data_IF_692995011634
#
_entry.id   IF_692995011634
#
_cell.length_a   1.000
_cell.length_b   1.000
_cell.length_c   1.000
_cell.angle_alpha   90.00
_cell.angle_beta   90.00
_cell.angle_gamma   90.00
#
_symmetry.space_group_name_H-M   'P 1'
#
loop_
_entity.id
_entity.type
_entity.pdbx_description
1 polymer ?
#
# COMPACT_ATOMS: atom_id res chain seq x y z
N UNK A 1 -19.59 14.58 13.45
CA UNK A 1 -18.50 14.08 13.35
C UNK A 1 -18.17 13.84 12.03
N UNK A 2 -17.05 14.11 11.55
CA UNK A 2 -17.09 13.06 9.98
C UNK A 2 -16.72 11.74 10.42
N UNK A 3 -17.47 10.58 10.63
CA UNK A 3 -16.71 9.41 10.80
C UNK A 3 -15.36 9.45 9.72
N UNK A 4 -14.19 8.86 10.04
CA UNK A 4 -12.89 9.21 9.54
C UNK A 4 -12.84 8.11 8.20
N UNK A 5 -14.17 8.22 7.38
CA UNK A 5 -14.22 7.26 6.69
C UNK A 5 -13.98 7.99 4.99
N UNK A 6 -13.49 7.16 4.10
CA UNK A 6 -13.35 7.77 2.90
C UNK A 6 -14.62 7.81 1.74
N UNK A 7 -14.82 8.94 1.67
CA UNK A 7 -16.30 9.10 0.63
C UNK A 7 -16.16 8.30 -0.32
N UNK A 8 -17.24 7.29 -0.56
CA UNK A 8 -17.10 6.05 -1.23
C UNK A 8 -17.29 6.78 -2.73
N UNK A 9 -17.47 7.79 -3.04
CA UNK A 9 -17.76 8.50 -4.46
C UNK A 9 -16.17 9.29 -4.61
N UNK A 10 -15.43 9.17 -3.85
CA UNK A 10 -13.88 9.86 -4.17
C UNK A 10 -13.40 8.96 -4.91
N UNK A 11 -13.31 7.76 -5.02
CA UNK A 11 -12.23 6.83 -5.56
C UNK A 11 -13.55 5.90 -6.45
N UNK A 12 -12.76 6.04 -7.90
CA UNK A 12 -13.12 4.91 -9.11
C UNK A 12 -12.22 3.98 -9.90
N UNK A 13 -12.30 2.77 -9.81
CA UNK A 13 -11.95 2.03 -10.82
C UNK A 13 -12.28 2.10 -12.43
N UNK A 14 -11.55 2.60 -13.04
CA UNK A 14 -11.92 2.91 -14.97
C UNK A 14 -11.71 1.81 -15.54
N UNK A 15 -11.16 1.38 -15.30
CA UNK A 15 -9.97 -0.10 -15.85
C UNK A 15 -9.35 -0.96 -14.84
N UNK A 16 -8.94 -2.05 -15.56
CA UNK A 16 -7.69 -2.47 -14.74
C UNK A 16 -6.18 -1.85 -14.39
N UNK A 17 -5.88 -1.05 -15.01
CA UNK A 17 -4.91 -0.46 -14.94
C UNK A 17 -4.85 1.55 -14.23
N UNK A 18 -6.24 1.81 -14.26
CA UNK A 18 -6.89 3.23 -14.34
C UNK A 18 -7.34 3.37 -12.78
N UNK A 19 -7.34 4.49 -11.92
CA UNK A 19 -7.97 4.69 -10.53
C UNK A 19 -8.25 6.15 -10.87
N UNK A 20 -9.34 6.48 -10.96
CA UNK A 20 -9.76 7.86 -10.72
C UNK A 20 -10.17 8.52 -9.52
N UNK A 21 -9.51 9.89 -9.40
CA UNK A 21 -9.54 10.43 -7.72
C UNK A 21 -10.55 11.76 -8.21
N UNK A 22 -12.05 11.48 -6.64
CA UNK A 22 -12.27 13.37 -6.58
C UNK A 22 -12.66 13.62 -5.66
N UNK A 23 -11.66 14.60 -5.63
CA UNK A 23 -11.72 15.19 -4.18
C UNK A 23 -12.56 16.47 -3.92
N UNK A 24 -13.34 16.69 -2.68
CA UNK A 24 -14.15 17.36 -2.65
C UNK A 24 -13.80 18.93 -2.51
N UNK A 25 -12.15 19.25 -2.33
CA UNK A 25 -11.71 20.70 -2.71
C UNK A 25 -10.22 20.36 -3.41
N UNK A 26 -9.72 21.07 -4.10
CA UNK A 26 -8.52 21.18 -4.51
C UNK A 26 -7.76 20.89 -3.58
N UNK A 27 -6.33 20.15 -3.92
CA UNK A 27 -5.51 19.65 -3.04
C UNK A 27 -4.15 19.20 -3.58
N UNK A 28 -3.37 20.56 -3.17
CA UNK A 28 -1.52 20.21 -3.65
C UNK A 28 -1.14 19.22 -3.18
N UNK A 29 -0.93 19.43 -1.97
CA UNK A 29 -0.48 17.92 -1.16
C UNK A 29 -1.07 16.47 -1.50
N UNK A 30 -1.84 15.89 -2.31
CA UNK A 30 -2.40 15.03 -2.53
C UNK A 30 -1.55 14.00 -3.06
N UNK A 31 -0.62 14.46 -3.65
CA UNK A 31 0.65 13.37 -4.89
C UNK A 31 1.53 13.44 -3.57
N UNK A 32 2.02 14.25 -2.92
CA UNK A 32 2.70 13.97 -2.03
C UNK A 32 2.40 12.53 -0.59
N UNK A 33 1.64 13.22 -0.31
CA UNK A 33 0.92 12.41 1.04
C UNK A 33 1.13 11.19 0.33
N UNK A 34 0.36 10.84 -0.61
CA UNK A 34 0.29 9.36 -1.64
C UNK A 34 1.42 8.69 -2.16
N UNK A 35 2.23 9.15 -1.57
CA UNK A 35 3.80 9.16 -1.99
C UNK A 35 4.81 8.82 -0.51
N UNK A 36 4.05 9.32 0.31
CA UNK A 36 4.71 9.25 1.82
C UNK A 36 4.34 7.55 2.29
N UNK A 37 5.07 7.25 3.15
CA UNK A 37 5.24 5.83 3.72
C UNK A 37 3.79 5.43 4.09
N UNK A 38 2.68 6.57 4.41
CA UNK A 38 1.46 5.68 5.22
C UNK A 38 0.74 5.45 4.10
N UNK A 39 0.99 6.04 2.60
CA UNK A 39 0.07 5.68 1.52
C UNK A 39 0.46 4.36 0.95
N UNK A 40 0.97 3.69 1.40
CA UNK A 40 1.07 1.89 0.94
C UNK A 40 -0.04 1.39 0.01
N UNK A 41 0.09 0.66 -0.79
CA UNK A 41 -0.77 0.23 -2.14
C UNK A 41 -0.66 -1.63 -0.88
N UNK A 42 -1.67 -1.70 -0.37
CA UNK A 42 -1.50 -3.64 0.04
C UNK A 42 -2.56 -4.18 -0.33
N UNK A 43 -2.09 -5.55 -0.18
CA UNK A 43 -3.11 -6.43 -0.89
C UNK A 43 -4.64 -6.70 0.09
N UNK A 44 -5.69 -6.88 -1.03
CA UNK A 44 -6.78 -6.59 -0.15
C UNK A 44 -7.23 -7.52 0.60
N UNK A 45 -6.53 -8.35 1.19
CA UNK A 45 -6.93 -9.17 2.57
C UNK A 45 -6.04 -8.47 3.38
N UNK A 46 -5.25 -7.27 3.63
CA UNK A 46 -5.09 -7.04 4.68
C UNK A 46 -5.90 -6.41 5.54
N UNK A 47 -6.94 -6.04 5.57
CA UNK A 47 -7.79 -5.38 6.54
C UNK A 47 -8.39 -6.35 7.30
N UNK A 48 -8.92 -7.91 6.61
CA UNK A 48 -8.98 -8.56 7.03
C UNK A 48 -8.16 -9.87 7.84
N UNK A 49 -7.15 -9.56 7.56
CA UNK A 49 -6.01 -10.04 8.18
C UNK A 49 -5.15 -9.20 9.60
N UNK A 50 -6.22 -8.20 9.88
CA UNK A 50 -5.88 -7.39 11.49
C UNK A 50 -5.33 -5.93 10.97
N UNK A 51 -4.68 -5.63 9.32
CA UNK A 51 -4.39 -4.48 9.39
C UNK A 51 -2.60 -4.24 9.95
N UNK A 52 -1.91 -5.44 10.02
CA UNK A 52 -0.72 -5.41 10.33
C UNK A 52 0.42 -6.36 9.02
N UNK A 53 1.12 -5.22 8.34
CA UNK A 53 2.08 -5.33 7.51
C UNK A 53 2.77 -7.10 7.97
N UNK A 54 3.18 -7.10 9.05
CA UNK A 54 3.75 -8.35 9.76
C UNK A 54 3.28 -9.34 9.94
N UNK A 55 1.56 -9.48 10.13
CA UNK A 55 0.87 -10.52 9.93
C UNK A 55 0.56 -11.14 8.42
N UNK A 56 0.43 -9.39 7.66
CA UNK A 56 0.11 -9.85 6.03
C UNK A 56 1.00 -9.24 5.09
N UNK A 57 2.38 -9.97 4.70
CA UNK A 57 3.33 -9.53 4.75
C UNK A 57 3.28 -9.54 2.79
N UNK A 58 2.17 -8.83 2.03
CA UNK A 58 2.03 -9.41 0.74
C UNK A 58 1.98 -7.56 0.30
N UNK A 59 3.22 -7.44 -0.41
CA UNK A 59 3.44 -6.07 -0.86
C UNK A 59 3.71 -6.58 -2.63
N UNK A 60 3.55 -4.85 -2.87
CA UNK A 60 4.82 -5.26 -3.98
C UNK A 60 6.01 -4.30 -4.11
N UNK A 61 6.62 -4.61 -3.22
CA UNK A 61 8.36 -3.69 -2.96
C UNK A 61 8.87 -4.77 -3.27
N UNK A 62 10.23 -4.12 -3.80
CA UNK A 62 11.46 -5.11 -4.30
C UNK A 62 12.14 -5.89 -3.35
N UNK A 63 11.39 -6.13 -2.19
CA UNK A 63 12.04 -7.12 -1.38
C UNK A 63 10.47 -7.93 -0.58
N UNK A 64 10.66 -9.16 -0.28
CA UNK A 64 9.91 -10.02 0.79
C UNK A 64 9.93 -10.12 2.10
N UNK A 65 9.37 -9.94 3.14
CA UNK A 65 9.80 -9.89 4.31
C UNK A 65 9.92 -11.49 4.50
N UNK A 66 10.58 -12.37 5.37
CA UNK A 66 11.17 -13.53 5.71
C UNK A 66 10.73 -13.70 7.09
N UNK A 67 11.52 -13.21 7.73
CA UNK A 67 11.01 -12.86 9.66
C UNK A 67 11.27 -11.75 10.00
N UNK A 68 10.05 -11.79 11.51
CA UNK A 68 10.12 -10.28 11.93
C UNK A 68 10.25 -10.58 13.51
N UNK A 69 11.73 -10.55 14.41
CA UNK A 69 12.34 -10.81 15.39
C UNK A 69 12.01 -9.53 16.52
N UNK A 70 11.05 -9.74 17.25
CA UNK A 70 10.92 -8.14 18.07
C UNK A 70 11.82 -7.67 18.62
N UNK A 71 12.36 -6.74 18.65
CA UNK A 71 13.60 -6.35 19.76
C UNK A 71 15.34 -6.87 19.27
N UNK A 72 15.13 -7.41 17.75
CA UNK A 72 16.20 -8.55 17.32
C UNK A 72 16.81 -7.79 16.46
N UNK A 73 15.63 -8.31 15.04
CA UNK A 73 15.91 -8.53 13.74
C UNK A 73 14.56 -8.69 12.73
N UNK A 74 14.89 -8.02 11.71
CA UNK A 74 14.13 -8.19 10.36
C UNK A 74 14.56 -8.51 9.28
N UNK A 75 13.99 -9.18 8.47
CA UNK A 75 14.89 -10.19 7.72
C UNK A 75 13.80 -10.07 6.63
N UNK A 76 14.75 -9.34 5.34
CA UNK A 76 14.33 -9.69 4.13
C UNK A 76 14.72 -10.48 2.37
N UNK A 77 14.22 -10.62 2.28
CA UNK A 77 15.30 -11.62 0.72
C UNK A 77 14.36 -10.52 -0.27
N UNK A 78 15.30 -10.53 -1.73
CA UNK A 78 14.47 -9.87 -2.47
C UNK A 78 13.88 -10.25 -3.50
N UNK A 79 12.60 -9.85 -4.13
CA UNK A 79 11.99 -10.14 -4.49
C UNK A 79 12.83 -10.43 -6.18
N UNK A 80 12.64 -11.64 -6.92
CA UNK A 80 13.63 -12.17 -7.86
C UNK A 80 12.03 -12.31 -9.36
N UNK A 81 10.85 -12.92 -9.05
CA UNK A 81 9.92 -13.25 -9.24
C UNK A 81 9.42 -12.68 -10.50
N UNK A 82 9.68 -10.93 -10.49
CA UNK A 82 9.02 -9.53 -11.12
C UNK A 82 10.06 -8.90 -11.65
N UNK A 83 10.09 -8.59 -13.03
CA UNK A 83 10.86 -7.32 -13.60
C UNK A 83 10.69 -5.74 -13.66
N UNK A 84 9.26 -5.89 -12.27
CA UNK A 84 8.90 -4.54 -12.49
C UNK A 84 9.57 -3.76 -11.54
N UNK A 85 10.61 -4.19 -10.91
CA UNK A 85 11.64 -3.42 -9.66
C UNK A 85 13.15 -3.43 -11.10
N UNK A 86 12.97 -3.97 -11.83
CA UNK A 86 14.24 -4.24 -12.87
C UNK A 86 15.49 -4.29 -12.02
N UNK A 87 15.26 -5.67 -11.22
CA UNK A 87 16.25 -6.71 -10.72
C UNK A 87 17.39 -7.19 -11.18
N UNK A 88 18.56 -6.84 -11.52
CA UNK A 88 19.71 -8.31 -12.23
C UNK A 88 19.10 -9.95 -10.76
#
# INVERSE_FOLDING_TARGET
>A
VKDDKLDESAVTKVDEHTVKLKLSTPDIALIPNVCDYPGLIVHKTFDEKGGDFKACPIGTGPFELVSYDVGQKVVYKRREDNKWWDGE
#
